data_IF_197997461898
#
_entry.id   IF_197997461898
#
_cell.length_a   1.000
_cell.length_b   1.000
_cell.length_c   1.000
_cell.angle_alpha   90.00
_cell.angle_beta   90.00
_cell.angle_gamma   90.00
#
_symmetry.space_group_name_H-M   'P 1'
#
loop_
_entity.id
_entity.type
_entity.pdbx_description
1 polymer ?
#
# COMPACT_ATOMS: atom_id res chain seq x y z
N UNK A 1 -12.98 22.77 -28.18
CA UNK A 1 -11.91 22.14 -28.05
C UNK A 1 -11.21 23.65 -26.87
N UNK A 2 -11.36 23.66 -26.23
CA UNK A 2 -10.25 24.61 -25.19
C UNK A 2 -8.89 24.43 -25.02
N UNK A 3 -8.20 24.49 -25.40
CA UNK A 3 -6.97 24.19 -25.12
C UNK A 3 -6.48 25.31 -23.80
N UNK A 4 -6.44 23.93 -22.39
CA UNK A 4 -5.63 24.95 -21.28
C UNK A 4 -4.54 25.20 -21.80
N UNK A 5 -3.73 26.52 -21.59
CA UNK A 5 -2.80 26.80 -22.42
C UNK A 5 -1.61 26.38 -21.03
N UNK A 6 -0.54 26.39 -21.56
CA UNK A 6 0.28 25.34 -20.94
C UNK A 6 0.87 26.41 -19.67
N UNK A 7 0.82 28.11 -20.16
CA UNK A 7 0.80 28.53 -18.74
C UNK A 7 0.03 28.61 -17.40
N UNK A 8 -1.13 28.15 -17.80
CA UNK A 8 -2.22 27.65 -16.94
C UNK A 8 -2.12 26.31 -16.39
N UNK A 9 -1.10 25.46 -16.79
CA UNK A 9 -0.54 24.00 -16.64
C UNK A 9 0.60 24.17 -15.56
N UNK A 10 1.44 25.25 -15.74
CA UNK A 10 2.66 25.52 -15.37
C UNK A 10 2.21 26.29 -13.95
N UNK A 11 1.28 27.51 -14.12
CA UNK A 11 0.88 27.96 -13.27
C UNK A 11 0.48 27.11 -11.65
N UNK A 12 -0.47 26.12 -12.38
CA UNK A 12 -0.86 25.16 -11.37
C UNK A 12 -0.05 24.51 -11.04
N UNK A 13 0.82 24.34 -11.73
CA UNK A 13 2.38 23.35 -10.84
C UNK A 13 3.18 23.87 -10.29
N UNK A 14 3.28 25.44 -10.27
CA UNK A 14 3.88 26.27 -9.52
C UNK A 14 3.05 26.58 -8.18
N UNK A 15 1.76 26.70 -8.13
CA UNK A 15 1.04 27.03 -7.08
C UNK A 15 1.80 25.84 -6.02
N UNK A 16 1.64 24.62 -6.53
CA UNK A 16 1.82 23.27 -5.83
C UNK A 16 2.86 23.16 -4.77
N UNK A 17 4.02 24.11 -4.90
CA UNK A 17 5.09 24.56 -3.97
C UNK A 17 4.72 25.37 -2.66
N UNK A 18 4.06 25.82 -2.66
CA UNK A 18 3.70 27.22 -1.48
C UNK A 18 2.41 26.50 -0.77
N UNK A 19 2.25 25.25 -1.31
CA UNK A 19 0.94 24.93 -0.29
C UNK A 19 1.49 23.63 0.63
N UNK A 20 2.08 23.74 0.80
CA UNK A 20 3.01 22.86 1.66
C UNK A 20 3.16 23.35 3.50
N UNK A 21 2.55 24.53 3.64
CA UNK A 21 2.60 25.41 4.78
C UNK A 21 1.32 26.04 5.06
N UNK A 22 0.29 26.19 4.09
CA UNK A 22 -0.94 26.50 4.38
C UNK A 22 -2.03 25.46 4.58
N UNK A 23 -1.99 24.76 5.63
CA UNK A 23 -3.57 24.42 6.53
C UNK A 23 -4.34 25.05 5.73
N UNK A 24 -5.67 24.45 5.29
CA UNK A 24 -7.09 24.36 4.64
C UNK A 24 -7.49 24.55 6.10
N UNK A 25 -8.43 26.01 6.28
CA UNK A 25 -9.57 26.17 7.30
C UNK A 25 -10.32 24.99 7.20
N UNK A 26 -10.73 24.23 8.55
CA UNK A 26 -12.26 23.61 8.11
C UNK A 26 -13.03 23.71 7.83
N UNK A 27 -13.86 23.76 6.94
CA UNK A 27 -15.15 24.34 6.50
C UNK A 27 -15.95 23.02 6.99
N UNK A 28 -17.08 23.87 7.65
CA UNK A 28 -18.21 22.84 8.36
C UNK A 28 -19.33 22.37 7.76
N UNK A 29 -18.84 22.70 6.06
CA UNK A 29 -20.14 22.16 5.30
C UNK A 29 -19.11 20.54 4.70
N UNK A 30 -18.33 20.75 4.76
CA UNK A 30 -17.81 19.62 4.55
C UNK A 30 -17.33 18.50 5.20
N UNK A 31 -18.09 17.44 5.41
CA UNK A 31 -18.12 16.58 6.76
C UNK A 31 -16.86 15.07 6.15
N UNK A 32 -16.47 15.43 4.96
CA UNK A 32 -15.06 14.21 5.27
C UNK A 32 -14.43 14.33 3.60
N UNK A 33 -13.00 14.60 3.83
CA UNK A 33 -12.01 15.32 2.90
C UNK A 33 -11.92 13.72 2.06
N UNK A 34 -11.85 13.00 0.90
CA UNK A 34 -11.30 11.87 -0.04
C UNK A 34 -10.13 12.28 -0.36
N UNK A 35 -8.93 11.24 0.39
CA UNK A 35 -7.43 11.73 -0.02
C UNK A 35 -7.41 10.47 -0.85
N UNK A 36 -7.01 10.50 -2.57
CA UNK A 36 -6.87 9.40 -3.60
C UNK A 36 -5.54 9.54 -4.13
N UNK A 37 -4.01 8.99 -3.24
CA UNK A 37 -3.07 9.08 -4.16
C UNK A 37 -3.04 8.54 -5.15
N UNK A 38 -1.96 8.55 -5.93
CA UNK A 38 -2.26 8.19 -7.78
C UNK A 38 -1.03 7.98 -8.07
N UNK A 39 -0.36 6.82 -9.24
CA UNK A 39 1.20 7.16 -9.64
C UNK A 39 1.16 6.27 -10.65
N UNK A 40 0.39 7.52 -12.16
CA UNK A 40 0.43 7.44 -13.62
C UNK A 40 -0.90 5.78 -13.71
N UNK A 41 -1.72 5.70 -13.11
CA UNK A 41 -2.64 4.71 -13.08
C UNK A 41 -4.31 5.23 -13.00
N UNK A 42 -3.91 5.95 -14.79
CA UNK A 42 -5.18 6.79 -15.61
C UNK A 42 -6.62 5.66 -15.35
N UNK A 43 -6.55 4.68 -15.68
CA UNK A 43 -7.55 3.26 -16.08
C UNK A 43 -8.18 3.18 -14.48
N UNK A 44 -7.48 2.60 -13.29
CA UNK A 44 -7.80 2.54 -12.43
C UNK A 44 -8.65 3.97 -11.63
N UNK A 45 -7.99 5.06 -11.41
CA UNK A 45 -8.01 6.59 -10.70
C UNK A 45 -9.81 7.13 -11.22
N UNK A 46 -9.64 6.28 -12.90
CA UNK A 46 -10.92 6.87 -13.82
C UNK A 46 -12.14 6.19 -13.02
N UNK A 47 -11.80 4.72 -12.74
CA UNK A 47 -13.22 3.90 -12.12
C UNK A 47 -13.33 4.11 -10.69
N UNK A 48 -11.91 4.22 -9.90
CA UNK A 48 -12.35 5.03 -8.26
C UNK A 48 -12.62 6.36 -8.57
N UNK A 49 -12.41 7.42 -9.30
CA UNK A 49 -13.50 8.56 -9.45
C UNK A 49 -14.98 8.53 -9.85
N UNK A 50 -15.23 7.47 -10.48
CA UNK A 50 -16.24 7.25 -11.11
C UNK A 50 -17.50 6.55 -9.68
N UNK A 51 -16.95 5.93 -9.51
CA UNK A 51 -17.14 5.26 -7.83
C UNK A 51 -17.85 6.24 -6.94
N UNK A 52 -16.93 7.27 -6.89
CA UNK A 52 -17.17 8.22 -6.03
C UNK A 52 -17.35 9.54 -6.12
N UNK A 53 -18.40 9.22 -7.58
CA UNK A 53 -18.60 10.78 -7.95
C UNK A 53 -20.40 9.87 -8.01
N UNK A 54 -20.91 8.66 -7.86
CA UNK A 54 -21.79 8.05 -7.44
C UNK A 54 -21.95 7.31 -6.06
N UNK A 55 -21.27 8.44 -4.68
CA UNK A 55 -22.04 8.29 -3.26
C UNK A 55 -22.83 9.12 -3.36
N UNK A 56 -23.80 8.07 -2.60
CA UNK A 56 -25.19 8.60 -1.93
C UNK A 56 -25.29 9.83 -0.85
N UNK A 57 -23.99 10.31 -0.33
CA UNK A 57 -23.17 11.47 0.57
C UNK A 57 -23.88 12.39 -0.60
N UNK A 58 -24.78 13.27 0.02
CA UNK A 58 -24.89 14.63 -1.04
C UNK A 58 -23.19 15.43 -1.43
N UNK A 59 -23.41 15.85 -2.65
CA UNK A 59 -21.71 16.01 -3.22
C UNK A 59 -21.23 17.50 -2.70
N UNK A 60 -22.24 18.47 -2.02
CA UNK A 60 -21.45 19.35 -1.16
C UNK A 60 -21.50 18.62 -0.09
N UNK A 61 -21.25 17.68 0.73
CA UNK A 61 -21.13 17.18 2.14
C UNK A 61 -19.62 16.22 1.93
N UNK A 62 -18.83 16.34 0.88
CA UNK A 62 -17.66 15.60 0.55
C UNK A 62 -16.85 16.01 -0.55
N UNK A 63 -15.39 16.30 0.04
CA UNK A 63 -14.75 16.79 -1.16
C UNK A 63 -13.58 15.67 -1.52
N UNK A 64 -13.25 15.06 -3.09
CA UNK A 64 -12.01 14.02 -3.19
C UNK A 64 -10.44 15.00 -3.74
N UNK A 65 -9.85 14.71 -3.34
CA UNK A 65 -8.43 15.31 -3.62
C UNK A 65 -7.69 13.97 -3.93
N UNK A 66 -7.19 14.40 -5.26
CA UNK A 66 -6.28 13.01 -5.72
C UNK A 66 -4.90 14.05 -5.62
N UNK A 67 -3.75 12.96 -5.12
CA UNK A 67 -2.20 13.62 -4.77
C UNK A 67 -1.61 12.54 -6.06
N UNK A 68 -1.22 12.97 -7.20
CA UNK A 68 -0.34 12.62 -8.32
C UNK A 68 1.16 12.76 -7.97
N UNK A 69 1.53 11.30 -7.09
CA UNK A 69 3.04 10.68 -6.48
C UNK A 69 4.18 11.54 -6.99
N UNK A 70 3.86 11.31 -8.67
CA UNK A 70 4.82 11.69 -9.87
C UNK A 70 4.11 12.22 -11.06
N UNK A 71 3.82 13.68 -10.92
CA UNK A 71 3.04 14.49 -11.49
C UNK A 71 3.14 14.35 -13.47
N UNK A 72 1.95 14.08 -14.08
CA UNK A 72 2.09 14.19 -15.29
C UNK A 72 0.86 14.65 -15.85
N UNK A 73 1.19 15.18 -17.20
CA UNK A 73 0.51 15.46 -17.89
C UNK A 73 -1.18 14.47 -17.79
N UNK A 74 -0.95 13.38 -18.05
CA UNK A 74 -2.12 12.56 -18.51
C UNK A 74 -3.33 12.40 -17.02
N UNK A 75 -2.46 12.73 -16.01
CA UNK A 75 -3.12 12.55 -14.40
C UNK A 75 -4.15 13.62 -14.82
N UNK A 76 -3.21 14.84 -15.04
CA UNK A 76 -3.95 16.33 -14.84
C UNK A 76 -5.02 16.23 -15.66
N UNK A 77 -4.75 15.87 -17.07
CA UNK A 77 -5.91 15.74 -17.42
C UNK A 77 -7.22 15.31 -17.07
N UNK A 78 -6.87 13.63 -17.20
CA UNK A 78 -7.81 13.13 -16.66
C UNK A 78 -8.76 13.69 -15.43
N UNK A 79 -8.09 14.23 -14.20
CA UNK A 79 -8.93 15.00 -13.22
C UNK A 79 -9.52 15.97 -13.63
N UNK A 80 -8.56 17.17 -14.75
CA UNK A 80 -9.39 18.61 -15.40
C UNK A 80 -10.84 17.93 -16.17
N UNK A 81 -10.51 16.90 -16.68
CA UNK A 81 -12.07 16.58 -17.76
C UNK A 81 -12.99 15.84 -16.55
N UNK A 82 -12.56 15.50 -15.63
CA UNK A 82 -13.98 14.95 -14.53
C UNK A 82 -14.10 16.42 -13.76
N UNK A 83 -13.30 17.77 -13.08
CA UNK A 83 -14.09 18.83 -12.86
C UNK A 83 -14.95 19.26 -14.09
N UNK A 84 -14.45 18.94 -15.74
CA UNK A 84 -15.45 19.98 -16.37
C UNK A 84 -17.01 19.44 -16.74
N UNK A 85 -16.97 17.98 -16.42
CA UNK A 85 -18.28 16.98 -16.69
C UNK A 85 -19.14 17.40 -15.58
N UNK A 86 -18.58 17.53 -14.24
CA UNK A 86 -19.32 17.72 -12.89
C UNK A 86 -18.94 18.78 -12.33
N UNK A 87 -18.85 20.14 -12.98
CA UNK A 87 -18.93 21.32 -12.11
C UNK A 87 -20.30 21.56 -11.72
N UNK A 88 -21.60 21.35 -12.06
CA UNK A 88 -22.23 21.66 -11.42
C UNK A 88 -23.43 21.12 -10.52
N UNK A 89 -22.89 19.31 -10.62
CA UNK A 89 -23.78 19.14 -9.00
C UNK A 89 -22.63 17.75 -8.61
N UNK A 90 -21.57 17.89 -8.86
CA UNK A 90 -20.56 16.79 -8.35
C UNK A 90 -19.87 17.75 -7.19
N UNK A 91 -19.16 16.25 -6.40
CA UNK A 91 -18.33 17.24 -5.26
C UNK A 91 -17.16 18.15 -5.91
N UNK A 92 -16.60 18.66 -4.62
CA UNK A 92 -15.46 19.21 -5.39
C UNK A 92 -13.83 18.51 -5.45
N UNK A 93 -13.63 18.53 -6.72
CA UNK A 93 -12.30 17.41 -7.07
C UNK A 93 -11.03 18.44 -7.26
N UNK A 94 -9.85 18.11 -6.23
CA UNK A 94 -9.00 18.87 -6.28
C UNK A 94 -7.78 17.92 -6.94
N UNK A 95 -6.99 18.56 -8.24
CA UNK A 95 -5.81 17.76 -8.30
C UNK A 95 -4.65 18.30 -7.64
N UNK A 96 -3.34 17.71 -6.96
CA UNK A 96 -2.56 18.18 -5.95
C UNK A 96 -1.29 17.47 -6.37
N UNK A 97 -0.63 17.65 -7.21
CA UNK A 97 1.02 17.45 -7.76
C UNK A 97 2.06 17.20 -6.65
N UNK A 98 2.38 16.06 -6.53
CA UNK A 98 3.87 16.06 -5.12
C UNK A 98 5.33 16.04 -5.87
N UNK A 99 5.70 17.30 -5.89
CA UNK A 99 7.05 17.60 -6.21
C UNK A 99 8.17 16.60 -5.45
N UNK A 100 7.53 15.78 -4.36
CA UNK A 100 8.72 15.01 -3.35
C UNK A 100 8.06 15.76 -1.96
N UNK A 101 8.82 14.56 -1.04
CA UNK A 101 9.29 13.16 -1.63
C UNK A 101 8.79 12.31 -1.73
N UNK A 102 8.93 11.49 -2.58
CA UNK A 102 7.58 10.60 -3.09
C UNK A 102 7.12 9.39 -2.36
N UNK A 103 6.21 8.39 -2.49
CA UNK A 103 5.57 7.38 -2.24
C UNK A 103 4.44 7.69 -1.23
N UNK A 104 3.44 6.34 -1.13
CA UNK A 104 2.53 6.81 -0.99
C UNK A 104 2.08 7.24 0.17
N UNK A 105 3.31 7.74 1.53
CA UNK A 105 2.91 8.30 3.22
C UNK A 105 3.11 9.80 2.65
N UNK A 106 4.41 9.62 1.69
CA UNK A 106 4.03 11.22 1.34
C UNK A 106 2.82 11.90 0.89
N UNK A 107 2.39 11.06 -0.54
CA UNK A 107 1.42 11.50 -1.11
C UNK A 107 -0.05 12.02 -0.17
N UNK A 108 -0.24 10.82 0.67
CA UNK A 108 -1.08 10.92 1.58
C UNK A 108 -1.09 11.74 2.59
N UNK A 109 0.38 12.21 3.04
CA UNK A 109 0.20 13.61 4.09
C UNK A 109 0.11 14.61 3.33
N UNK A 110 0.51 14.90 1.85
CA UNK A 110 -0.18 15.97 1.52
C UNK A 110 -1.36 16.28 1.04
N UNK A 111 -2.11 15.21 0.73
CA UNK A 111 -3.56 15.25 0.74
C UNK A 111 -4.23 15.82 1.81
N UNK A 112 -3.75 14.97 3.30
CA UNK A 112 -4.73 15.46 4.36
C UNK A 112 -4.40 16.79 4.84
N UNK A 113 -3.42 17.24 4.65
CA UNK A 113 -2.69 18.20 5.04
C UNK A 113 -3.85 19.67 4.66
N UNK A 114 -4.06 19.30 3.09
CA UNK A 114 -4.90 20.60 2.77
C UNK A 114 -6.08 19.88 2.44
N UNK A 115 -6.69 19.41 2.97
CA UNK A 115 -8.27 18.57 3.03
C UNK A 115 -8.64 19.67 4.16
N UNK A 116 -9.92 19.90 3.94
CA UNK A 116 -10.96 20.92 4.48
C UNK A 116 -12.27 20.17 5.43
N UNK A 117 -12.13 19.10 5.42
CA UNK A 117 -13.09 18.40 6.69
C UNK A 117 -12.04 18.26 7.91
N UNK A 118 -12.82 17.84 9.15
CA UNK A 118 -12.48 17.29 10.30
C UNK A 118 -12.35 15.77 9.91
N UNK A 119 -12.81 14.98 9.01
CA UNK A 119 -12.83 13.51 8.90
C UNK A 119 -12.09 13.47 7.52
N UNK A 120 -10.63 12.69 7.42
CA UNK A 120 -10.41 11.90 6.26
C UNK A 120 -10.60 10.96 5.97
N UNK A 121 -10.78 10.62 4.86
CA UNK A 121 -11.20 9.02 4.54
C UNK A 121 -9.78 9.16 3.35
N UNK A 122 -9.39 7.80 3.93
CA UNK A 122 -7.94 7.10 2.60
C UNK A 122 -8.51 6.16 1.49
N UNK A 123 -8.58 6.18 -0.10
CA UNK A 123 -8.47 5.18 -0.41
C UNK A 123 -7.81 4.56 -1.80
N UNK A 124 -7.72 3.95 -2.27
CA UNK A 124 -6.49 4.03 -3.33
C UNK A 124 -6.75 4.43 -4.04
N UNK A 125 -6.13 4.44 -5.84
CA UNK A 125 -6.62 4.75 -7.19
C UNK A 125 -7.10 3.37 -7.61
N UNK A 126 -6.50 2.35 -7.37
CA UNK A 126 -7.38 0.99 -7.52
C UNK A 126 -8.38 0.40 -6.91
N UNK A 127 -8.96 1.07 -6.03
CA UNK A 127 -9.96 0.92 -4.93
C UNK A 127 -11.62 1.25 -5.52
N UNK A 128 -12.56 0.86 -5.58
CA UNK A 128 -13.89 1.12 -6.21
C UNK A 128 -14.76 1.01 -5.15
N UNK A 129 -14.96 2.16 -4.22
CA UNK A 129 -15.73 2.56 -3.38
C UNK A 129 -17.57 2.11 -3.61
N UNK A 130 -17.93 1.39 -2.35
CA UNK A 130 -19.59 1.07 -2.70
C UNK A 130 -20.12 2.23 -2.85
N UNK A 131 -21.11 2.58 -3.34
CA UNK A 131 -22.20 4.06 -3.58
C UNK A 131 -22.56 4.50 -1.87
N UNK A 132 -22.70 3.69 -0.94
CA UNK A 132 -22.97 3.73 0.53
C UNK A 132 -21.95 4.19 1.15
N UNK A 133 -20.55 3.89 0.77
CA UNK A 133 -19.42 3.86 1.30
C UNK A 133 -19.13 5.13 2.29
N UNK A 134 -18.97 6.13 2.23
CA UNK A 134 -19.19 7.29 3.07
C UNK A 134 -20.12 7.51 3.90
N UNK A 135 -21.67 7.10 3.25
CA UNK A 135 -22.57 7.50 4.43
C UNK A 135 -22.56 6.18 5.43
N UNK A 136 -21.84 5.11 5.15
CA UNK A 136 -21.90 3.92 6.19
C UNK A 136 -21.11 4.34 7.22
N UNK A 137 -19.73 4.96 6.39
CA UNK A 137 -18.50 5.00 7.62
C UNK A 137 -18.83 5.96 8.47
N UNK A 138 -19.51 7.48 8.06
CA UNK A 138 -19.90 8.96 8.99
C UNK A 138 -20.33 8.15 10.36
N UNK A 139 -21.47 8.08 10.48
CA UNK A 139 -22.30 7.45 11.57
C UNK A 139 -21.32 6.78 12.61
N UNK A 140 -20.08 5.74 12.39
CA UNK A 140 -19.82 5.30 13.32
C UNK A 140 -18.48 5.92 14.12
N UNK A 141 -18.53 6.99 13.25
CA UNK A 141 -17.30 8.19 13.73
C UNK A 141 -17.64 8.93 14.90
N UNK A 142 -18.56 8.54 15.83
CA UNK A 142 -19.05 9.35 17.00
C UNK A 142 -17.60 9.66 17.63
N UNK A 143 -18.46 10.73 18.57
CA UNK A 143 -17.50 11.56 19.19
C UNK A 143 -16.48 10.83 19.88
N UNK A 144 -16.37 9.59 20.82
CA UNK A 144 -15.63 8.84 21.02
C UNK A 144 -14.89 7.66 20.34
N UNK A 145 -15.21 8.03 19.00
CA UNK A 145 -14.33 7.05 17.69
C UNK A 145 -13.44 7.94 17.21
N UNK A 146 -11.64 7.75 16.90
CA UNK A 146 -10.93 8.28 16.37
C UNK A 146 -10.44 8.16 15.38
N UNK A 147 -10.99 6.66 14.82
CA UNK A 147 -10.62 5.93 13.36
C UNK A 147 -11.77 4.92 13.15
N UNK A 148 -11.96 4.53 11.87
CA UNK A 148 -12.52 3.34 11.05
C UNK A 148 -11.98 3.25 9.66
N UNK A 149 -11.60 1.69 9.88
CA UNK A 149 -11.48 0.59 9.06
C UNK A 149 -12.73 0.08 8.50
N UNK A 150 -12.53 0.57 7.29
CA UNK A 150 -13.54 -0.42 6.39
C UNK A 150 -13.54 -1.66 5.80
N UNK A 151 -14.56 -2.51 5.50
CA UNK A 151 -14.12 -3.70 4.65
C UNK A 151 -13.68 -3.52 3.26
N UNK A 152 -12.21 -4.34 2.95
CA UNK A 152 -12.19 -4.42 1.69
C UNK A 152 -12.59 -5.62 0.96
N UNK A 153 -13.06 -6.09 -0.10
CA UNK A 153 -13.52 -6.94 -1.23
C UNK A 153 -12.05 -6.91 -1.76
N UNK A 154 -12.32 -8.11 -1.78
CA UNK A 154 -10.55 -8.54 -3.08
C UNK A 154 -11.88 -9.82 -3.74
N UNK A 155 -12.42 -9.52 -5.44
CA UNK A 155 -12.55 -10.65 -6.04
C UNK A 155 -11.73 -11.50 -6.13
N UNK A 156 -11.96 -13.10 -5.56
CA UNK A 156 -10.89 -13.89 -6.16
C UNK A 156 -11.55 -14.64 -7.26
N UNK A 157 -10.51 -15.11 -8.68
CA UNK A 157 -10.53 -16.24 -9.29
C UNK A 157 -10.66 -17.65 -8.31
N UNK A 158 -11.38 -18.67 -9.21
CA UNK A 158 -11.31 -19.99 -8.19
C UNK A 158 -10.12 -20.46 -7.97
N UNK A 159 -9.14 -20.38 -8.91
CA UNK A 159 -7.66 -20.60 -9.06
C UNK A 159 -6.97 -19.61 -8.86
N UNK A 160 -6.69 -18.68 -7.45
CA UNK A 160 -5.64 -17.48 -7.73
C UNK A 160 -4.19 -17.89 -7.39
N UNK A 161 -3.32 -17.51 -8.08
CA UNK A 161 -2.08 -17.44 -8.31
C UNK A 161 -1.23 -17.25 -7.05
N UNK A 162 -0.04 -17.65 -6.25
CA UNK A 162 0.83 -17.45 -5.41
C UNK A 162 0.88 -15.79 -4.73
N UNK A 163 1.22 -15.07 -5.66
CA UNK A 163 0.54 -13.33 -5.68
C UNK A 163 -0.50 -13.28 -5.40
N UNK A 164 -1.64 -13.43 -5.96
CA UNK A 164 -3.02 -13.13 -5.45
C UNK A 164 -3.76 -13.44 -4.20
N UNK A 165 -3.14 -14.96 -3.86
CA UNK A 165 -3.32 -15.28 -2.10
C UNK A 165 -2.48 -14.42 -1.11
N UNK A 166 -1.01 -14.07 -1.64
CA UNK A 166 -0.29 -13.58 -1.16
C UNK A 166 -0.74 -12.10 -0.44
N UNK A 167 -1.66 -11.45 -1.76
CA UNK A 167 -1.65 -9.45 -1.48
C UNK A 167 -3.41 -9.81 -0.35
N UNK A 168 -4.17 -11.29 -0.83
CA UNK A 168 -5.34 -11.57 -0.01
C UNK A 168 -4.83 -11.89 1.30
N UNK A 169 -4.13 -11.67 1.97
CA UNK A 169 -3.99 -12.31 3.30
C UNK A 169 -2.98 -10.67 3.54
N UNK A 170 -2.35 -10.07 2.66
CA UNK A 170 -1.89 -8.84 3.23
C UNK A 170 -3.17 -7.86 3.53
N UNK A 171 -3.71 -7.25 2.53
CA UNK A 171 -5.17 -6.76 2.71
C UNK A 171 -6.50 -7.22 3.72
N UNK A 172 -6.32 -8.50 4.18
CA UNK A 172 -7.66 -8.99 5.02
C UNK A 172 -6.88 -8.53 6.49
N UNK A 173 -5.29 -7.95 6.54
CA UNK A 173 -5.06 -7.37 7.83
C UNK A 173 -5.93 -6.27 8.24
N UNK A 174 -6.30 -6.34 9.56
CA UNK A 174 -6.63 -5.54 10.09
C UNK A 174 -6.98 -3.90 9.83
N UNK A 175 -5.66 -3.08 9.49
CA UNK A 175 -5.99 -2.02 8.84
C UNK A 175 -4.94 -1.64 7.64
N UNK A 176 -5.99 -1.71 6.55
CA UNK A 176 -5.49 -0.77 4.97
C UNK A 176 -6.44 0.64 4.87
N UNK A 177 -4.99 1.34 4.38
CA UNK A 177 -5.62 3.00 4.06
C UNK A 177 -6.61 2.77 2.45
N UNK A 178 -6.23 1.68 2.25
CA UNK A 178 -7.79 1.41 1.09
C UNK A 178 -8.97 1.66 1.63
N UNK A 179 -8.95 1.90 2.66
CA UNK A 179 -10.77 2.00 3.27
C UNK A 179 -10.32 1.95 4.91
N UNK A 180 -10.04 3.81 4.88
CA UNK A 180 -9.82 4.09 6.00
C UNK A 180 -10.12 5.54 6.30
N UNK A 181 -10.71 6.19 7.88
CA UNK A 181 -10.96 6.78 8.05
C UNK A 181 -10.65 7.36 9.06
N UNK A 182 -10.16 8.67 9.50
CA UNK A 182 -9.64 9.36 10.89
C UNK A 182 -9.97 10.61 11.08
N UNK A 183 -9.85 10.76 11.93
CA UNK A 183 -10.35 12.80 12.21
C UNK A 183 -8.90 13.14 12.42
N UNK A 184 -9.08 14.16 11.42
CA UNK A 184 -7.56 15.46 11.10
C UNK A 184 -6.90 15.19 12.60
N UNK A 185 -7.37 15.62 13.51
CA UNK A 185 -6.85 16.39 15.41
C UNK A 185 -5.96 14.90 15.39
N UNK A 186 -6.25 13.98 14.78
CA UNK A 186 -5.30 12.44 15.87
C UNK A 186 -4.34 12.27 14.28
N UNK A 187 -4.15 12.34 13.29
CA UNK A 187 -3.77 12.18 12.35
C UNK A 187 -2.59 13.77 12.30
N UNK A 188 -2.88 14.76 13.05
CA UNK A 188 -1.98 15.92 13.42
C UNK A 188 -1.28 15.74 14.63
N UNK A 189 -1.49 14.90 15.86
CA UNK A 189 -0.86 14.77 16.78
C UNK A 189 -0.14 13.33 16.23
N UNK A 190 -0.45 12.68 15.39
CA UNK A 190 0.89 11.30 14.91
C UNK A 190 1.52 12.27 14.31
N UNK A 191 1.35 13.06 13.52
CA UNK A 191 2.65 13.61 12.88
C UNK A 191 2.00 13.23 11.31
N UNK A 192 0.79 12.16 11.21
CA UNK A 192 0.51 11.89 9.77
C UNK A 192 1.07 10.53 9.65
N UNK A 193 1.24 9.75 8.64
CA UNK A 193 2.10 8.81 8.21
C UNK A 193 4.10 8.94 8.20
N UNK A 194 4.42 8.11 8.09
CA UNK A 194 6.16 8.70 8.25
C UNK A 194 6.76 8.17 6.96
N UNK A 195 7.26 9.43 6.37
CA UNK A 195 7.68 9.77 5.33
C UNK A 195 9.46 8.59 4.68
N UNK A 196 10.12 8.47 5.86
CA UNK A 196 10.75 7.47 5.71
C UNK A 196 10.85 5.92 4.89
N UNK A 197 9.38 5.38 5.06
CA UNK A 197 8.75 4.28 4.97
C UNK A 197 8.63 5.09 3.13
N UNK A 198 8.82 3.88 2.46
CA UNK A 198 9.02 3.92 0.87
C UNK A 198 7.90 2.82 0.16
N UNK A 199 7.94 1.91 1.30
CA UNK A 199 6.77 1.24 1.14
C UNK A 199 5.27 1.44 1.30
N UNK A 200 4.38 1.77 1.20
CA UNK A 200 2.90 2.03 1.55
C UNK A 200 2.66 0.81 2.71
N UNK A 201 3.18 -0.44 2.59
CA UNK A 201 2.30 -1.47 3.56
C UNK A 201 3.02 -1.04 5.29
N UNK A 202 3.96 -0.50 5.00
CA UNK A 202 5.15 -0.26 6.05
C UNK A 202 4.70 0.87 6.47
N UNK A 203 4.28 1.82 6.14
CA UNK A 203 3.68 3.15 6.50
C UNK A 203 2.67 3.11 7.35
N UNK A 204 1.56 2.07 6.70
CA UNK A 204 0.25 1.88 6.96
C UNK A 204 0.18 1.31 8.30
N UNK A 205 1.11 -0.16 8.12
CA UNK A 205 1.68 -0.54 9.58
C UNK A 205 2.38 0.35 10.38
N UNK A 206 2.64 1.04 10.73
CA UNK A 206 3.64 1.91 11.22
C UNK A 206 2.42 2.82 11.97
N UNK A 207 1.53 3.47 11.27
CA UNK A 207 0.34 4.53 11.74
C UNK A 207 -0.43 3.76 12.36
N UNK A 208 -0.56 2.31 12.04
CA UNK A 208 -1.99 1.77 12.86
C UNK A 208 -0.74 1.26 14.17
N UNK A 209 -0.10 0.54 14.16
CA UNK A 209 0.78 0.40 15.68
C UNK A 209 0.98 1.42 16.58
N UNK A 210 0.72 2.61 16.28
CA UNK A 210 1.19 4.01 16.79
C UNK A 210 -0.25 4.21 17.12
N UNK A 211 -1.77 3.90 16.22
CA UNK A 211 -2.53 4.30 16.83
C UNK A 211 -3.19 2.99 18.05
N UNK A 212 -2.59 1.84 17.81
CA UNK A 212 -2.97 0.68 18.83
C UNK A 212 -2.49 1.33 20.10
N UNK A 213 -1.03 2.12 20.21
CA UNK A 213 -0.13 2.47 21.25
C UNK A 213 -0.59 3.44 22.48
N UNK A 214 -2.24 4.04 21.37
CA UNK A 214 -2.55 5.26 22.32
C UNK A 214 -3.97 4.55 23.08
N UNK A 215 -4.71 5.56 23.66
CA UNK A 215 -6.20 5.48 24.05
C UNK A 215 -7.07 5.98 22.84
N UNK A 216 -6.49 5.88 21.42
CA UNK A 216 -7.63 6.33 20.02
C UNK A 216 -8.30 4.78 20.21
N UNK A 217 -9.58 5.35 19.81
CA UNK A 217 -10.39 4.19 19.34
C UNK A 217 -10.33 4.27 17.99
N UNK A 218 -10.08 2.74 17.69
CA UNK A 218 -10.18 2.47 16.21
C UNK A 218 -11.09 1.21 16.37
N UNK A 219 -12.37 1.62 15.03
CA UNK A 219 -13.49 0.56 15.12
C UNK A 219 -13.23 -0.20 13.53
N UNK A 220 -13.79 -1.39 13.07
CA UNK A 220 -13.78 -1.92 12.32
C UNK A 220 -15.61 -2.02 12.10
N UNK A 221 -15.70 -1.54 10.35
CA UNK A 221 -17.05 -1.57 10.14
C UNK A 221 -17.31 -2.46 8.91
N UNK A 222 -18.20 -3.64 8.84
CA UNK A 222 -18.65 -4.41 7.44
C UNK A 222 -19.52 -3.55 7.03
N UNK A 223 -20.03 -2.03 7.13
CA UNK A 223 -20.87 -1.79 6.19
C UNK A 223 -19.86 -0.38 5.27
N UNK A 224 -18.89 0.29 5.57
CA UNK A 224 -18.17 0.52 4.17
C UNK A 224 -17.57 -0.55 4.00
N UNK A 225 -17.77 -0.69 2.67
CA UNK A 225 -16.91 -1.70 1.90
C UNK A 225 -16.82 -0.86 0.80
N UNK A 226 -14.86 -1.10 -0.30
CA UNK A 226 -14.63 -0.87 -0.80
C UNK A 226 -13.75 -2.41 -1.59
N UNK A 227 -14.28 -2.23 -2.70
CA UNK A 227 -14.07 -3.10 -4.14
C UNK A 227 -12.32 -2.74 -4.07
N UNK A 228 -11.63 -4.36 -4.47
CA UNK A 228 -10.19 -3.80 -4.65
C UNK A 228 -9.98 -4.54 -5.98
N UNK A 229 -9.89 -4.74 -6.99
CA UNK A 229 -9.84 -5.47 -8.19
C UNK A 229 -8.36 -6.00 -8.18
N UNK A 230 -8.40 -7.64 -7.91
CA UNK A 230 -6.84 -8.05 -7.96
C UNK A 230 -6.26 -7.84 -9.18
N UNK A 231 -5.21 -7.74 -9.41
CA UNK A 231 -4.31 -7.41 -10.64
C UNK A 231 -3.44 -8.85 -10.79
N UNK A 232 -4.00 -8.97 -12.26
CA UNK A 232 -2.34 -10.05 -12.66
C UNK A 232 -1.31 -9.51 -12.68
N UNK A 233 -0.67 -10.14 -12.09
CA UNK A 233 0.95 -9.52 -11.46
C UNK A 233 2.10 -9.38 -12.88
N UNK A 234 2.40 -8.97 -12.94
CA UNK A 234 3.94 -9.00 -13.91
C UNK A 234 4.73 -10.25 -12.95
N UNK A 235 5.36 -11.08 -14.41
CA UNK A 235 5.96 -12.43 -14.09
C UNK A 235 6.93 -11.77 -13.64
N UNK A 236 7.34 -13.01 -11.82
CA UNK A 236 8.72 -12.32 -10.92
C UNK A 236 8.22 -11.33 -9.84
N UNK A 237 6.66 -11.19 -9.90
CA UNK A 237 6.70 -9.80 -8.86
C UNK A 237 6.97 -10.49 -7.18
N UNK A 238 6.62 -11.20 -6.96
CA UNK A 238 7.13 -11.67 -5.91
C UNK A 238 8.90 -11.74 -5.55
N UNK A 239 9.15 -11.35 -6.54
CA UNK A 239 10.83 -11.23 -6.45
C UNK A 239 11.11 -9.57 -6.34
N UNK A 240 10.30 -9.34 -6.75
CA UNK A 240 10.49 -7.11 -7.08
C UNK A 240 10.27 -7.08 -5.47
N UNK A 241 9.35 -7.57 -4.90
CA UNK A 241 8.60 -7.35 -3.40
C UNK A 241 9.46 -7.63 -2.46
N UNK A 242 10.48 -8.57 -2.61
CA UNK A 242 11.42 -8.26 -1.76
C UNK A 242 12.39 -7.61 -1.09
N UNK A 243 12.84 -6.38 -1.79
CA UNK A 243 13.19 -4.99 -1.71
C UNK A 243 12.25 -4.16 -0.25
N UNK A 244 10.94 -4.53 -0.18
CA UNK A 244 10.03 -4.05 0.64
C UNK A 244 10.70 -4.32 2.47
N UNK A 245 11.96 -5.58 2.56
CA UNK A 245 11.59 -6.39 3.24
C UNK A 245 12.67 -5.28 4.26
N UNK A 246 13.58 -3.95 3.16
CA UNK A 246 14.05 -3.18 4.11
C UNK A 246 13.29 -2.39 4.66
N UNK A 247 12.30 -1.96 4.45
CA UNK A 247 11.01 -1.02 5.60
C UNK A 247 10.75 -1.91 6.39
N UNK A 248 9.90 -3.13 6.33
CA UNK A 248 10.35 -3.75 7.45
C UNK A 248 11.32 -3.68 8.72
N UNK A 249 12.27 -3.65 8.20
CA UNK A 249 13.66 -3.60 9.29
C UNK A 249 13.28 -2.19 10.12
N UNK A 250 13.02 -1.25 9.94
CA UNK A 250 12.69 0.20 9.67
C UNK A 250 11.46 -0.22 11.05
N UNK A 251 10.25 -0.45 10.43
CA UNK A 251 9.15 -0.98 11.29
C UNK A 251 9.10 -1.96 12.26
N UNK A 252 10.10 -2.96 12.65
CA UNK A 252 10.06 -3.61 13.50
C UNK A 252 11.23 -2.93 14.63
N UNK A 253 12.32 -1.92 14.02
CA UNK A 253 13.00 -1.21 15.18
C UNK A 253 12.42 -0.46 15.83
N UNK A 254 11.17 0.41 15.54
CA UNK A 254 9.83 1.25 15.48
C UNK A 254 8.84 0.49 16.61
N UNK A 255 8.44 -0.81 16.02
CA UNK A 255 7.62 -1.73 16.91
C UNK A 255 8.23 -2.81 17.14
N UNK A 256 9.09 -3.29 17.78
CA UNK A 256 9.49 -4.78 18.26
C UNK A 256 8.49 -5.58 18.15
N UNK A 257 7.63 -5.08 19.29
CA UNK A 257 6.64 -6.66 20.12
C UNK A 257 5.41 -6.10 19.35
N UNK A 258 4.89 -5.10 18.22
CA UNK A 258 3.58 -5.15 17.74
C UNK A 258 4.11 -6.31 16.38
N UNK A 259 5.06 -5.84 15.52
CA UNK A 259 5.83 -6.60 14.37
C UNK A 259 5.50 -8.17 14.39
N UNK A 260 5.95 -8.89 15.39
CA UNK A 260 6.37 -9.75 16.17
C UNK A 260 4.70 -10.74 16.27
N UNK A 261 4.17 -9.78 17.20
CA UNK A 261 2.68 -10.50 17.06
C UNK A 261 1.57 -10.20 15.91
N UNK A 262 2.38 -8.73 14.74
CA UNK A 262 0.91 -9.32 13.86
C UNK A 262 1.62 -8.80 12.35
N UNK A 263 2.64 -9.11 12.26
CA UNK A 263 3.68 -9.39 11.10
C UNK A 263 4.17 -10.50 10.46
N UNK A 264 5.61 -10.91 11.52
CA UNK A 264 5.87 -11.84 11.67
C UNK A 264 6.92 -12.23 12.81
N UNK A 265 6.12 -13.36 13.37
CA UNK A 265 6.96 -14.17 14.91
C UNK A 265 8.13 -14.40 15.06
N UNK A 266 9.14 -14.27 13.84
CA UNK A 266 10.24 -14.69 13.85
C UNK A 266 11.22 -14.56 12.51
N UNK A 267 12.23 -14.98 12.37
CA UNK A 267 12.86 -15.20 11.28
C UNK A 267 12.80 -16.35 10.20
N UNK A 268 12.45 -16.23 9.11
CA UNK A 268 12.62 -16.85 7.82
C UNK A 268 13.64 -18.19 7.82
N UNK A 269 13.78 -18.74 8.89
CA UNK A 269 14.91 -19.79 8.87
C UNK A 269 15.24 -20.58 7.70
N UNK A 270 14.02 -20.75 7.26
CA UNK A 270 13.65 -21.69 6.16
C UNK A 270 14.77 -21.51 5.08
N UNK A 271 14.80 -19.95 4.65
CA UNK A 271 15.40 -19.53 3.71
C UNK A 271 16.68 -19.51 4.02
N UNK A 272 17.32 -19.34 5.64
CA UNK A 272 18.60 -19.09 5.76
C UNK A 272 19.42 -20.44 5.70
N UNK A 273 18.36 -21.45 5.96
CA UNK A 273 18.75 -22.97 5.86
C UNK A 273 19.35 -23.45 4.41
N UNK A 274 18.37 -22.68 3.49
CA UNK A 274 18.68 -23.02 2.01
C UNK A 274 19.90 -22.02 1.52
N UNK A 275 20.18 -21.10 1.96
CA UNK A 275 21.45 -19.70 1.35
C UNK A 275 22.28 -20.97 2.25
N UNK A 276 22.24 -21.23 3.15
CA UNK A 276 23.76 -21.90 3.99
C UNK A 276 23.99 -23.24 3.79
N UNK A 277 23.14 -24.12 3.13
CA UNK A 277 23.08 -25.31 2.76
C UNK A 277 24.00 -25.13 1.13
N UNK A 278 23.13 -24.07 0.39
CA UNK A 278 23.90 -24.06 -0.90
C UNK A 278 25.42 -23.64 -0.50
N UNK A 279 25.69 -22.41 0.12
CA UNK A 279 27.15 -21.78 0.77
C UNK A 279 27.91 -22.91 1.16
N UNK A 280 27.55 -23.90 1.83
CA UNK A 280 28.35 -25.22 2.01
C UNK A 280 28.69 -25.84 0.67
N UNK A 281 27.42 -26.02 -0.41
CA UNK A 281 27.90 -26.69 -1.68
C UNK A 281 29.26 -26.35 -2.08
N UNK A 282 29.12 -25.01 -2.53
CA UNK A 282 29.63 -23.97 -3.07
C UNK A 282 31.36 -24.01 -2.64
N UNK A 283 31.40 -23.96 -1.38
CA UNK A 283 32.75 -24.02 -0.55
C UNK A 283 33.19 -25.47 -0.76
N UNK A 284 32.68 -26.33 -0.66
CA UNK A 284 32.76 -27.90 -0.44
C UNK A 284 33.27 -28.05 -2.06
N UNK A 285 32.64 -27.62 -2.81
CA UNK A 285 33.17 -27.71 -4.38
C UNK A 285 34.54 -26.67 -4.46
N UNK A 286 35.30 -25.65 -4.07
CA UNK A 286 36.09 -25.14 -4.37
C UNK A 286 37.14 -26.01 -3.32
N UNK A 287 36.73 -26.09 -1.99
CA UNK A 287 38.09 -27.24 -1.04
C UNK A 287 38.07 -28.62 -2.12
N UNK A 288 37.82 -29.02 -3.22
CA UNK A 288 37.67 -30.36 -3.69
C UNK A 288 37.24 -31.32 -2.74
N UNK A 289 36.02 -31.02 -2.18
CA UNK A 289 35.57 -32.05 -1.30
C UNK A 289 34.00 -32.69 -2.25
N UNK A 290 34.67 -33.41 -3.00
CA UNK A 290 33.21 -33.72 -3.95
C UNK A 290 31.43 -34.33 -3.69
N UNK A 291 32.40 -35.67 -2.18
CA UNK A 291 30.71 -35.97 -1.48
C UNK A 291 30.20 -34.62 -0.54
N UNK A 292 30.99 -33.71 0.24
CA UNK A 292 30.14 -32.63 1.07
C UNK A 292 29.48 -31.99 -0.33
N UNK A 293 29.83 -31.57 -1.62
CA UNK A 293 29.53 -30.44 -2.29
C UNK A 293 28.26 -31.50 -2.71
N UNK A 294 28.43 -32.45 -3.30
CA UNK A 294 27.26 -33.93 -3.88
C UNK A 294 25.81 -33.53 -2.11
N UNK A 295 26.29 -33.92 -1.74
CA UNK A 295 25.30 -33.89 -0.38
C UNK A 295 24.69 -32.34 -0.11
N UNK A 296 25.10 -31.14 -0.51
CA UNK A 296 25.25 -30.07 -0.30
C UNK A 296 24.12 -29.43 -1.22
N UNK A 297 24.63 -29.97 -2.27
CA UNK A 297 23.62 -29.94 -3.79
C UNK A 297 22.16 -30.53 -3.82
N UNK A 298 22.26 -31.64 -2.98
CA UNK A 298 20.78 -32.83 -3.06
C UNK A 298 19.99 -31.60 -2.03
N UNK A 299 20.92 -31.55 -0.95
CA UNK A 299 20.05 -30.86 0.31
C UNK A 299 19.17 -29.38 -0.28
N UNK A 300 20.46 -28.96 -1.01
CA UNK A 300 19.97 -28.06 -1.67
C UNK A 300 18.53 -28.53 -2.41
N UNK A 301 18.75 -28.62 -3.43
CA UNK A 301 17.32 -29.03 -3.91
C UNK A 301 16.24 -29.56 -3.59
N UNK A 302 16.21 -30.27 -2.38
CA UNK A 302 15.19 -30.82 -1.61
C UNK A 302 14.40 -29.92 -0.55
N UNK A 303 15.48 -28.77 -0.24
CA UNK A 303 14.59 -27.17 0.14
C UNK A 303 14.52 -26.46 -0.51
N UNK A 304 15.24 -26.49 -1.93
CA UNK A 304 14.13 -25.39 -3.11
C UNK A 304 12.71 -26.23 -3.18
N UNK A 305 12.87 -27.40 -3.74
CA UNK A 305 11.64 -28.31 -3.97
C UNK A 305 10.67 -28.29 -3.11
N UNK A 306 10.97 -28.21 -1.69
CA UNK A 306 10.01 -28.74 -0.43
C UNK A 306 9.09 -26.82 -0.68
N UNK A 307 9.90 -26.00 -0.88
CA UNK A 307 9.83 -24.59 -1.16
C UNK A 307 8.73 -24.28 -1.98
N UNK A 308 8.77 -24.92 -3.24
CA UNK A 308 8.10 -25.08 -4.46
C UNK A 308 6.73 -25.38 -4.19
N UNK A 309 7.12 -26.61 -3.81
CA UNK A 309 5.75 -27.24 -3.38
C UNK A 309 4.70 -26.71 -2.59
N UNK A 310 5.44 -26.29 -1.58
CA UNK A 310 4.78 -25.42 -0.71
C UNK A 310 3.91 -23.93 -1.47
N UNK A 311 4.96 -23.46 -2.41
CA UNK A 311 4.11 -22.32 -2.79
C UNK A 311 2.85 -22.58 -3.74
N UNK A 312 3.04 -23.70 -4.22
CA UNK A 312 2.18 -24.51 -5.49
C UNK A 312 1.18 -24.71 -4.73
N UNK A 313 0.52 -25.21 -3.62
CA UNK A 313 -0.49 -25.58 -3.02
C UNK A 313 -1.50 -24.67 -3.05
N UNK A 314 -2.60 -25.12 -3.55
CA UNK A 314 -4.04 -24.04 -3.49
C UNK A 314 -3.93 -23.10 -4.43
N UNK A 315 -3.25 -23.16 -5.35
CA UNK A 315 -3.03 -21.92 -6.61
C UNK A 315 -3.01 -22.34 -7.89
N UNK A 316 -2.67 -22.16 -9.04
CA UNK A 316 -3.22 -22.08 -10.28
C UNK A 316 -1.93 -23.34 -10.66
N UNK A 317 -2.59 -24.08 -10.99
CA UNK A 317 -1.27 -24.97 -11.89
C UNK A 317 -0.82 -24.60 -13.45
N UNK A 318 -1.13 -23.18 -13.95
CA UNK A 318 -1.00 -23.17 -15.43
C UNK A 318 0.53 -23.47 -15.41
N UNK A 319 1.10 -23.75 -16.60
CA UNK A 319 2.24 -24.22 -16.87
C UNK A 319 3.01 -23.02 -16.64
N UNK A 320 2.37 -21.21 -17.50
CA UNK A 320 3.04 -20.24 -16.77
C UNK A 320 3.57 -19.63 -15.69
N UNK A 321 2.69 -20.30 -14.38
CA UNK A 321 2.53 -20.12 -13.18
C UNK A 321 3.42 -20.79 -12.43
N UNK A 322 3.60 -22.18 -12.91
CA UNK A 322 4.18 -23.54 -12.71
C UNK A 322 5.82 -23.24 -12.52
N UNK A 323 6.19 -22.70 -13.99
CA UNK A 323 7.42 -22.16 -14.28
C UNK A 323 7.80 -21.11 -13.84
N UNK A 324 6.76 -20.11 -13.80
CA UNK A 324 7.24 -18.92 -12.88
C UNK A 324 7.57 -19.56 -11.10
N UNK A 325 6.98 -20.04 -10.26
CA UNK A 325 7.23 -20.22 -9.33
C UNK A 325 8.30 -21.67 -8.71
N UNK A 326 8.94 -22.26 -9.91
CA UNK A 326 10.13 -22.85 -10.00
C UNK A 326 11.22 -21.84 -10.05
N UNK A 327 11.32 -21.07 -10.83
CA UNK A 327 12.26 -20.13 -11.34
C UNK A 327 12.24 -18.91 -9.65
N UNK A 328 11.06 -18.70 -9.39
CA UNK A 328 11.56 -17.99 -8.56
C UNK A 328 11.98 -18.20 -6.80
N UNK A 329 11.10 -19.99 -6.61
CA UNK A 329 11.46 -20.50 -5.47
C UNK A 329 12.97 -20.50 -5.37
N UNK A 330 13.93 -20.25 -6.59
CA UNK A 330 15.40 -20.64 -6.29
C UNK A 330 16.39 -18.71 -5.88
N UNK A 331 15.48 -18.18 -6.75
CA UNK A 331 15.74 -16.93 -6.47
C UNK A 331 15.68 -16.13 -4.94
N UNK A 332 14.08 -16.23 -4.63
CA UNK A 332 13.53 -15.60 -3.01
C UNK A 332 14.69 -16.31 -2.16
N UNK A 333 14.58 -17.43 -1.35
CA UNK A 333 15.57 -17.26 -0.41
C UNK A 333 17.12 -16.84 -0.14
N UNK A 334 17.79 -16.49 -1.30
CA UNK A 334 19.09 -15.59 -1.43
C UNK A 334 18.66 -14.29 -1.26
N UNK A 335 17.71 -13.53 -2.50
CA UNK A 335 16.91 -12.24 -2.34
C UNK A 335 16.84 -11.82 -1.09
N UNK A 336 15.76 -12.81 -0.59
CA UNK A 336 15.04 -12.43 0.72
C UNK A 336 16.14 -12.02 2.02
N UNK A 337 16.95 -13.08 1.97
CA UNK A 337 18.46 -13.05 3.07
C UNK A 337 18.59 -11.29 2.82
N UNK A 338 19.52 -11.28 1.60
CA UNK A 338 19.75 -10.24 1.46
C UNK A 338 19.45 -9.17 1.81
N UNK A 339 17.93 -9.03 1.28
CA UNK A 339 17.31 -7.60 1.62
C UNK A 339 16.98 -7.64 2.78
N UNK A 340 17.16 -8.28 3.95
CA UNK A 340 16.71 -8.70 5.56
C UNK A 340 17.76 -8.40 5.64
N UNK A 341 19.32 -8.30 5.52
CA UNK A 341 20.48 -8.50 6.09
C UNK A 341 20.77 -6.94 5.67
N UNK A 342 20.58 -6.27 4.44
CA UNK A 342 20.62 -4.69 3.96
C UNK A 342 19.82 -3.86 5.23
N UNK A 343 18.33 -3.92 5.28
CA UNK A 343 17.77 -3.44 6.29
C UNK A 343 17.96 -3.58 7.67
N UNK A 344 18.60 -4.75 8.39
CA UNK A 344 19.16 -4.42 9.58
C UNK A 344 20.08 -3.66 9.76
N UNK A 345 21.37 -3.72 8.53
CA UNK A 345 22.32 -2.86 8.58
C UNK A 345 22.44 -1.19 8.27
N UNK A 346 21.37 -1.11 7.41
CA UNK A 346 20.49 0.45 7.38
C UNK A 346 20.09 0.49 8.24
N UNK A 347 18.97 0.30 9.38
CA UNK A 347 18.68 0.61 10.62
C UNK A 347 19.49 0.41 11.55
N UNK A 348 20.35 -0.70 11.81
CA UNK A 348 21.42 -0.72 12.84
C UNK A 348 20.62 -1.80 13.68
N UNK A 349 19.60 -2.59 13.36
CA UNK A 349 18.95 -3.20 13.83
C UNK A 349 19.12 -5.17 14.19
N UNK A 350 18.87 -5.48 15.21
CA UNK A 350 18.74 -6.90 15.22
C UNK A 350 17.54 -7.65 14.68
N UNK A 351 17.18 -7.34 12.85
CA UNK A 351 16.34 -7.64 12.44
C UNK A 351 16.09 -9.21 11.82
N UNK A 352 17.40 -9.97 12.29
CA UNK A 352 17.72 -11.79 12.21
C UNK A 352 16.57 -12.17 12.48
#
# INVERSE_FOLDING_TARGET
>A
MLYLSLATVEATMQNANGIDKVRAPIDASVEVSVVVPTWGRLDQLDSCLDALARQTLAPGRFEIIVVDDEPDHNTLHLVSSWRMRRLEQGPRLTYLANPGPHGAAAARNRGWRVARADIIAFTDDAAIPDPDWLAQALPVLSADVDAVCGKICMPLAATPTEYQRHALRKRSAEFACANFFCRRGVLEAEGGFDERFADADCSENDLHFRLLTRPARLVHTERAVVTQPLRTPPWGASVSELRHSVGQALLFKKHPRLYREKIQGGPPWDYYAIVAVLGVAIAATITSSPAVAAAGVLAWLWGTGALCRRRLQGTSHSLQHVAEILVTSILIPPLAVFWRLAGALRYRVRFA
#
